data_IF_195787832503
#
_entry.id   IF_195787832503
#
_cell.length_a   1.000
_cell.length_b   1.000
_cell.length_c   1.000
_cell.angle_alpha   90.00
_cell.angle_beta   90.00
_cell.angle_gamma   90.00
#
_symmetry.space_group_name_H-M   'P 1'
#
loop_
_entity.id
_entity.type
_entity.pdbx_description
1 polymer ?
#
# COMPACT_ATOMS: atom_id res chain seq x y z
N UNK A 1 1.52 56.86 43.23
CA UNK A 1 1.24 56.44 41.67
C UNK A 1 1.91 55.07 41.86
N UNK A 2 0.74 54.66 41.66
CA UNK A 2 0.74 52.73 41.67
C UNK A 2 0.64 52.15 40.49
N UNK A 3 1.79 51.78 40.45
CA UNK A 3 2.56 50.64 38.88
C UNK A 3 1.70 49.47 38.87
N UNK A 4 0.41 49.24 38.30
CA UNK A 4 -0.11 47.60 37.76
C UNK A 4 0.34 47.49 36.66
N UNK A 5 1.24 46.06 37.75
CA UNK A 5 1.95 45.11 36.97
C UNK A 5 1.11 44.17 36.45
N UNK A 6 0.79 43.90 34.81
CA UNK A 6 -0.27 43.17 34.08
C UNK A 6 0.68 41.88 34.34
N UNK A 7 0.32 41.06 34.82
CA UNK A 7 1.07 39.09 34.50
C UNK A 7 -0.20 38.65 33.29
N UNK A 8 0.30 38.62 31.67
CA UNK A 8 -0.29 37.86 31.01
C UNK A 8 0.12 36.46 31.23
N UNK A 9 -0.77 35.92 31.75
CA UNK A 9 -0.62 34.61 31.92
C UNK A 9 -0.85 33.83 30.32
N UNK A 10 -0.05 33.57 29.52
CA UNK A 10 0.34 32.80 28.11
C UNK A 10 -0.27 31.50 28.36
N UNK A 11 -1.53 30.79 28.49
CA UNK A 11 -2.14 29.30 28.14
C UNK A 11 -1.23 28.83 26.69
N UNK A 12 -0.47 28.00 27.04
CA UNK A 12 0.41 27.03 26.02
C UNK A 12 -0.50 26.19 25.85
N UNK A 13 -1.51 25.80 24.76
CA UNK A 13 -2.12 24.81 24.92
C UNK A 13 -0.86 23.55 24.33
N UNK A 14 -1.19 22.83 24.66
CA UNK A 14 -0.08 21.51 24.09
C UNK A 14 -1.00 20.69 23.49
N UNK A 15 -1.03 20.96 22.37
CA UNK A 15 -1.35 19.82 21.70
C UNK A 15 -0.83 18.85 21.49
N UNK A 16 -1.32 17.51 22.38
CA UNK A 16 -1.16 16.19 22.23
C UNK A 16 -0.86 15.41 20.88
N UNK A 17 -0.53 15.83 19.88
CA UNK A 17 -1.06 15.08 18.38
C UNK A 17 -0.59 13.62 18.48
N UNK A 18 -1.93 13.17 19.90
CA UNK A 18 -1.72 11.41 19.89
C UNK A 18 -1.69 10.89 18.04
N UNK A 19 -0.20 10.79 17.89
CA UNK A 19 -0.60 9.63 16.89
C UNK A 19 -1.11 8.55 17.01
N UNK A 20 -2.32 8.32 16.20
CA UNK A 20 -3.19 6.90 16.73
C UNK A 20 -2.19 6.33 15.73
N UNK A 21 -1.65 5.46 16.62
CA UNK A 21 -1.19 3.85 16.31
C UNK A 21 -2.41 2.89 16.58
N UNK A 22 -2.80 2.55 15.39
CA UNK A 22 -4.13 2.10 15.37
C UNK A 22 -3.01 1.02 16.03
N UNK A 23 -4.01 0.64 16.75
CA UNK A 23 -3.87 -1.23 18.04
C UNK A 23 -4.29 -1.80 16.01
N UNK A 24 -3.31 -2.51 15.96
CA UNK A 24 -3.20 -3.47 14.98
C UNK A 24 -3.81 -4.95 15.66
N UNK A 25 -4.99 -5.26 15.44
CA UNK A 25 -5.36 -5.91 16.53
C UNK A 25 -4.22 -7.30 15.37
N UNK A 26 -3.73 -8.00 15.69
CA UNK A 26 -3.55 -8.68 14.97
C UNK A 26 -4.03 -9.94 14.69
N UNK A 27 -5.51 -10.29 15.70
CA UNK A 27 -6.28 -11.54 15.41
C UNK A 27 -7.29 -10.84 13.84
N UNK A 28 -7.71 -9.69 14.09
CA UNK A 28 -8.62 -8.88 12.59
C UNK A 28 -7.93 -9.38 11.57
N UNK A 29 -6.44 -9.01 11.48
CA UNK A 29 -5.70 -9.05 10.60
C UNK A 29 -5.71 -10.67 9.65
N UNK A 30 -5.79 -11.55 10.91
CA UNK A 30 -5.43 -12.97 10.19
C UNK A 30 -6.95 -13.44 9.46
N UNK A 31 -7.93 -12.87 9.97
CA UNK A 31 -9.27 -13.45 9.74
C UNK A 31 -9.57 -12.60 7.94
N UNK A 32 -9.01 -11.41 8.02
CA UNK A 32 -9.27 -10.74 6.86
C UNK A 32 -8.42 -11.42 5.50
N UNK A 33 -7.53 -11.76 5.84
CA UNK A 33 -7.33 -12.71 4.27
C UNK A 33 -7.47 -14.27 3.94
N UNK A 34 -8.42 -14.78 4.94
CA UNK A 34 -8.88 -15.89 4.85
C UNK A 34 -9.47 -16.15 3.21
N UNK A 35 -9.07 -17.25 2.94
CA UNK A 35 -9.62 -18.16 1.16
C UNK A 35 -8.40 -17.00 -0.02
N UNK A 36 -7.57 -16.24 0.26
CA UNK A 36 -6.95 -15.54 -0.75
C UNK A 36 -5.91 -16.51 -0.22
N UNK A 37 -4.60 -16.68 -1.42
CA UNK A 37 -3.44 -17.09 -1.40
C UNK A 37 -2.11 -17.06 -0.92
N UNK A 38 -1.75 -17.54 -0.19
CA UNK A 38 -0.35 -17.49 1.22
C UNK A 38 0.45 -16.69 0.19
N UNK A 39 1.92 -16.37 0.97
CA UNK A 39 2.74 -15.55 0.77
C UNK A 39 3.38 -16.75 0.06
N UNK A 40 3.39 -17.63 -0.05
CA UNK A 40 3.96 -19.56 -0.59
C UNK A 40 3.78 -19.22 -1.96
N UNK A 41 2.52 -19.23 -2.12
CA UNK A 41 1.58 -19.52 -3.48
C UNK A 41 2.09 -18.56 -4.47
N UNK A 42 2.04 -17.40 -3.91
CA UNK A 42 2.20 -15.81 -4.54
C UNK A 42 3.46 -16.36 -5.10
N UNK A 43 4.38 -16.49 -4.06
CA UNK A 43 5.66 -16.17 -4.56
C UNK A 43 5.83 -17.21 -5.99
N UNK A 44 5.80 -18.77 -5.60
CA UNK A 44 5.50 -19.82 -6.78
C UNK A 44 5.02 -18.82 -8.35
N UNK A 45 3.71 -18.18 -8.11
CA UNK A 45 3.06 -17.60 -9.27
C UNK A 45 3.97 -17.05 -9.61
N UNK A 46 4.51 -16.17 -9.27
CA UNK A 46 5.35 -14.85 -9.61
C UNK A 46 6.58 -15.19 -10.22
N UNK A 47 7.26 -16.53 -9.91
CA UNK A 47 8.35 -17.21 -10.61
C UNK A 47 7.71 -17.75 -11.64
N UNK A 48 7.13 -18.44 -11.61
CA UNK A 48 6.23 -19.01 -12.70
C UNK A 48 6.12 -17.87 -13.90
N UNK A 49 5.60 -17.18 -13.28
CA UNK A 49 5.14 -15.93 -14.37
C UNK A 49 6.32 -15.34 -14.76
N UNK A 50 6.79 -15.08 -14.49
CA UNK A 50 8.94 -14.28 -14.94
C UNK A 50 8.92 -15.58 -15.54
N UNK A 51 9.08 -16.28 -15.39
CA UNK A 51 10.03 -17.33 -16.14
C UNK A 51 9.26 -17.73 -17.71
N UNK A 52 8.06 -17.38 -17.95
CA UNK A 52 7.42 -17.40 -19.47
C UNK A 52 7.54 -16.19 -19.80
N UNK A 53 7.80 -16.25 -21.69
CA UNK A 53 8.25 -15.28 -22.56
C UNK A 53 7.24 -14.14 -22.25
N UNK A 54 7.60 -13.11 -21.86
CA UNK A 54 6.44 -12.31 -21.66
C UNK A 54 6.30 -10.93 -22.47
N UNK A 55 8.45 -10.68 -23.47
CA UNK A 55 8.41 -9.35 -23.68
C UNK A 55 8.80 -8.27 -22.80
N UNK A 56 8.92 -8.79 -21.10
CA UNK A 56 9.12 -7.37 -20.96
C UNK A 56 11.14 -7.65 -20.48
N UNK A 57 11.63 -7.21 -19.34
CA UNK A 57 13.02 -6.95 -19.52
C UNK A 57 13.78 -7.98 -18.30
N UNK A 58 13.25 -9.26 -18.31
CA UNK A 58 13.63 -9.87 -17.68
C UNK A 58 14.05 -9.94 -15.88
N UNK A 59 13.23 -8.14 -15.60
CA UNK A 59 13.81 -8.26 -14.06
C UNK A 59 12.97 -8.75 -13.17
N UNK A 60 13.44 -8.52 -11.70
CA UNK A 60 12.71 -9.15 -11.00
C UNK A 60 11.57 -8.48 -10.45
N UNK A 61 10.49 -9.03 -9.68
CA UNK A 61 9.22 -8.25 -9.50
C UNK A 61 9.07 -8.60 -8.14
N UNK A 62 8.63 -7.23 -7.80
CA UNK A 62 7.38 -7.35 -6.17
C UNK A 62 6.25 -7.83 -6.38
N UNK A 63 5.04 -8.26 -6.15
CA UNK A 63 3.73 -8.46 -5.85
C UNK A 63 3.24 -8.54 -4.78
N UNK A 64 2.07 -8.19 -4.75
CA UNK A 64 0.97 -7.83 -3.43
C UNK A 64 -0.73 -8.16 -3.94
N UNK A 65 -0.73 -9.03 -2.96
CA UNK A 65 -2.31 -9.51 -2.87
C UNK A 65 -3.23 -8.15 -1.58
N UNK A 66 -4.17 -8.03 -1.76
CA UNK A 66 -4.88 -7.19 -0.85
C UNK A 66 -6.14 -7.72 -0.91
N UNK A 67 -7.25 -7.68 -0.03
CA UNK A 67 -8.31 -8.08 0.36
C UNK A 67 -9.05 -7.38 -0.42
N UNK A 68 -10.65 -7.27 -0.11
CA UNK A 68 -11.97 -6.21 -1.17
C UNK A 68 -11.68 -4.98 0.17
N UNK A 69 -10.99 -5.14 1.36
CA UNK A 69 -11.28 -4.15 1.83
C UNK A 69 -9.78 -3.40 1.96
N UNK A 70 -8.93 -4.20 1.33
CA UNK A 70 -7.83 -3.00 0.56
C UNK A 70 -6.31 -3.61 1.91
N UNK A 71 -6.67 -4.22 2.54
CA UNK A 71 -6.08 -4.95 3.55
C UNK A 71 -4.70 -5.93 2.73
N UNK A 72 -3.26 -5.51 3.22
CA UNK A 72 -2.22 -6.19 2.56
C UNK A 72 -1.97 -7.57 2.96
N UNK A 73 -2.42 -8.65 2.05
CA UNK A 73 -2.68 -9.84 2.72
C UNK A 73 -1.46 -10.73 2.61
N UNK A 74 -0.49 -10.92 1.97
CA UNK A 74 0.89 -11.53 1.06
C UNK A 74 1.43 -10.07 0.27
N UNK A 75 2.74 -9.86 0.00
CA UNK A 75 3.70 -9.40 -0.64
C UNK A 75 5.04 -9.98 -0.98
N UNK A 76 5.34 -10.47 -2.09
CA UNK A 76 6.42 -11.49 -2.48
C UNK A 76 7.45 -10.33 -3.42
N UNK A 77 8.69 -11.38 -3.37
CA UNK A 77 9.40 -11.02 -4.89
C UNK A 77 9.73 -12.12 -5.14
N UNK A 78 10.79 -11.97 -6.77
CA UNK A 78 10.38 -13.23 -7.70
C UNK A 78 12.48 -13.21 -7.42
N UNK A 79 12.72 -12.26 -7.21
CA UNK A 79 14.02 -12.39 -6.55
C UNK A 79 14.79 -13.45 -5.21
N UNK A 80 15.79 -13.24 -4.75
CA UNK A 80 16.31 -14.12 -4.01
C UNK A 80 16.65 -13.26 -2.39
N UNK A 81 16.89 -11.79 -3.02
CA UNK A 81 17.03 -10.60 -1.93
C UNK A 81 16.43 -9.20 -2.24
N UNK A 82 15.67 -8.60 -1.36
CA UNK A 82 15.22 -7.23 -1.28
C UNK A 82 15.75 -5.87 -2.45
N UNK A 83 17.54 -6.75 -2.08
CA UNK A 83 18.09 -5.82 -3.60
C UNK A 83 17.76 -6.48 -5.00
N UNK A 84 17.35 -7.24 -5.27
CA UNK A 84 16.99 -7.86 -6.97
C UNK A 84 16.39 -7.50 -7.35
N UNK A 85 15.75 -6.10 -6.72
CA UNK A 85 14.64 -4.71 -7.51
C UNK A 85 14.28 -3.94 -7.14
N UNK A 86 14.33 -2.47 -6.88
CA UNK A 86 14.40 -1.90 -6.12
C UNK A 86 13.20 -1.85 -5.03
N UNK A 87 13.80 -1.37 -4.07
CA UNK A 87 13.14 -1.74 -2.83
C UNK A 87 11.59 -1.11 -2.73
N UNK A 88 11.86 0.81 -3.06
CA UNK A 88 10.14 1.02 -3.16
C UNK A 88 9.44 0.61 -4.16
N UNK A 89 9.77 0.14 -4.88
CA UNK A 89 8.50 -1.01 -5.70
C UNK A 89 7.62 -1.97 -4.91
N UNK A 90 8.36 -2.00 -3.54
CA UNK A 90 7.58 -3.21 -2.78
C UNK A 90 6.36 -2.53 -2.65
N UNK A 91 6.35 -1.26 -1.80
CA UNK A 91 4.75 -0.66 -1.83
C UNK A 91 4.01 0.13 -2.63
N UNK A 92 4.93 0.50 -4.19
CA UNK A 92 3.82 0.55 -5.17
C UNK A 92 3.67 -0.39 -5.53
N UNK A 93 3.95 -2.02 -5.40
CA UNK A 93 3.35 -3.32 -5.45
C UNK A 93 1.87 -3.03 -4.99
N UNK A 94 1.76 -2.65 -3.61
CA UNK A 94 0.60 -3.02 -2.81
C UNK A 94 -0.39 -1.29 -3.31
N UNK A 95 0.51 -0.68 -3.24
CA UNK A 95 -0.61 1.09 -4.11
C UNK A 95 -1.13 0.42 -5.12
N UNK A 96 -0.80 -0.39 -6.44
CA UNK A 96 -0.94 -0.79 -7.21
C UNK A 96 -2.09 -1.73 -7.05
N UNK A 97 -2.15 -2.72 -6.11
CA UNK A 97 -3.19 -3.73 -6.00
C UNK A 97 -4.06 -3.47 -5.44
N UNK A 98 -4.20 -2.36 -4.43
CA UNK A 98 -4.95 -1.61 -3.72
C UNK A 98 -6.38 -0.67 -4.51
N UNK A 99 -5.10 0.18 -5.83
CA UNK A 99 -6.05 0.52 -6.67
C UNK A 99 -6.56 0.04 -7.94
N UNK A 100 -6.38 -1.78 -8.28
CA UNK A 100 -6.87 -2.04 -9.14
C UNK A 100 -8.37 -3.16 -8.30
N UNK A 101 -8.36 -2.98 -7.25
CA UNK A 101 -8.81 -3.49 -6.21
C UNK A 101 -10.37 -2.73 -6.21
N UNK A 102 -10.02 -1.50 -6.11
CA UNK A 102 -11.25 -0.23 -5.63
C UNK A 102 -12.12 -0.31 -7.03
N UNK A 103 -11.22 -0.27 -7.76
CA UNK A 103 -11.87 -0.29 -9.27
C UNK A 103 -12.36 -1.37 -10.03
N UNK A 104 -12.27 -2.63 -9.48
CA UNK A 104 -12.16 -4.19 -9.97
C UNK A 104 -14.05 -4.28 -9.11
N UNK A 105 -14.89 -4.84 -10.35
CA UNK A 105 -16.08 -4.79 -9.66
C UNK A 105 -16.68 -7.07 -10.28
N UNK A 106 -17.16 -7.19 -9.62
CA UNK A 106 -17.53 -8.86 -9.83
C UNK A 106 -17.42 -9.02 -11.52
N UNK A 107 -16.62 -9.86 -12.52
CA UNK A 107 -17.12 -9.85 -13.78
C UNK A 107 -16.19 -8.67 -14.72
N UNK A 108 -15.24 -7.69 -13.99
CA UNK A 108 -14.66 -6.43 -14.14
C UNK A 108 -13.65 -6.87 -13.88
N UNK A 109 -12.28 -7.62 -13.71
CA UNK A 109 -11.36 -7.45 -13.49
C UNK A 109 -10.38 -5.94 -14.03
N UNK A 110 -9.91 -5.04 -13.34
CA UNK A 110 -9.41 -4.02 -14.10
C UNK A 110 -7.60 -3.59 -13.75
N UNK A 111 -6.95 -3.44 -14.67
CA UNK A 111 -5.73 -3.19 -14.42
C UNK A 111 -5.39 -1.80 -14.08
N UNK A 112 -4.65 -0.95 -13.67
CA UNK A 112 -4.13 0.42 -13.45
C UNK A 112 -3.79 0.45 -14.54
N UNK A 113 -3.31 0.07 -15.68
CA UNK A 113 -3.06 0.03 -16.88
C UNK A 113 -3.57 0.82 -17.29
N UNK A 114 -4.85 0.40 -17.00
CA UNK A 114 -6.23 1.13 -18.28
C UNK A 114 -6.80 2.47 -17.05
N UNK A 115 -5.96 2.82 -16.23
CA UNK A 115 -6.20 3.95 -15.91
C UNK A 115 -5.46 5.37 -16.18
N UNK A 116 -4.37 5.06 -17.17
CA UNK A 116 -3.46 5.87 -17.44
C UNK A 116 -3.88 6.58 -18.20
N UNK A 117 -4.56 7.06 -18.99
CA UNK A 117 -5.04 8.24 -19.41
C UNK A 117 -6.15 9.46 -18.45
N UNK A 118 -6.69 8.24 -17.55
CA UNK A 118 -7.74 8.77 -16.65
C UNK A 118 -6.95 9.91 -15.71
N UNK A 119 -5.47 9.41 -15.25
CA UNK A 119 -4.68 9.85 -14.19
C UNK A 119 -4.21 10.53 -15.01
N UNK A 120 -3.88 11.29 -15.88
CA UNK A 120 -2.84 12.02 -16.75
C UNK A 120 -3.51 13.67 -16.40
N UNK A 121 -2.77 14.77 -16.43
CA UNK A 121 -3.14 16.13 -16.59
C UNK A 121 -4.53 16.11 -17.33
N UNK A 122 -5.23 17.13 -16.67
CA UNK A 122 -6.80 17.24 -17.81
C UNK A 122 -7.76 16.04 -17.32
N UNK A 123 -7.09 14.71 -16.92
CA UNK A 123 -7.97 13.00 -17.00
C UNK A 123 -9.16 13.83 -15.81
N UNK A 124 -10.21 12.72 -15.51
CA UNK A 124 -10.93 12.78 -14.87
C UNK A 124 -10.75 11.93 -13.18
N UNK A 125 -9.55 11.60 -13.22
CA UNK A 125 -9.00 10.90 -11.82
C UNK A 125 -7.53 11.59 -11.52
N UNK A 126 -7.45 12.45 -12.61
CA UNK A 126 -6.26 13.76 -12.09
C UNK A 126 -5.98 13.47 -9.94
N UNK A 127 -4.94 13.16 -9.84
CA UNK A 127 -4.45 13.76 -8.45
C UNK A 127 -4.70 11.75 -7.68
N UNK A 128 -5.48 10.88 -8.19
CA UNK A 128 -6.24 9.78 -7.47
C UNK A 128 -4.76 9.04 -7.00
N UNK A 129 -3.32 8.97 -7.32
CA UNK A 129 -2.05 8.72 -7.29
C UNK A 129 -2.02 9.55 -5.81
N UNK A 130 -2.49 10.65 -5.37
CA UNK A 130 -2.12 11.24 -3.99
C UNK A 130 -3.07 10.92 -3.25
N UNK A 131 -4.33 10.68 -3.60
CA UNK A 131 -5.93 10.61 -2.27
C UNK A 131 -5.55 9.03 -1.56
N UNK A 132 -5.09 8.06 -2.05
CA UNK A 132 -4.91 6.96 -1.72
C UNK A 132 -3.73 6.22 -1.34
N UNK A 133 -3.41 6.44 -0.06
CA UNK A 133 -1.79 6.50 0.57
C UNK A 133 -1.87 5.11 0.73
N UNK A 134 -0.78 3.98 1.19
CA UNK A 134 -0.65 2.92 1.70
C UNK A 134 -0.58 2.79 2.80
N UNK A 135 -0.87 1.92 3.63
CA UNK A 135 -0.10 1.71 5.03
C UNK A 135 0.86 1.33 4.87
N UNK A 136 1.70 2.13 5.08
CA UNK A 136 3.53 1.46 5.24
C UNK A 136 3.82 0.48 6.04
N UNK A 137 3.01 0.52 7.56
CA UNK A 137 3.33 -0.66 8.46
C UNK A 137 3.12 -2.22 8.13
N UNK A 138 2.12 -1.94 7.17
CA UNK A 138 0.86 -3.27 6.91
C UNK A 138 2.15 -3.85 5.49
N UNK A 139 2.46 -2.97 5.04
CA UNK A 139 2.99 -3.05 3.05
C UNK A 139 4.07 -3.86 3.85
N UNK A 140 4.92 -3.71 4.59
CA UNK A 140 6.29 -3.88 4.97
C UNK A 140 6.05 -5.25 5.76
N UNK A 141 4.91 -5.53 6.62
CA UNK A 141 4.83 -6.78 7.22
C UNK A 141 5.81 -8.01 6.71
N UNK A 142 5.49 -9.16 7.42
CA UNK A 142 5.93 -10.32 6.87
C UNK A 142 7.36 -10.29 5.61
N UNK A 143 7.10 -11.82 5.92
CA UNK A 143 8.68 -12.23 5.08
C UNK A 143 8.80 -11.57 3.56
N UNK A 144 9.52 -10.80 3.15
CA UNK A 144 9.87 -10.67 1.77
C UNK A 144 10.88 -11.39 0.71
#
# INVERSE_FOLDING_TARGET
>A
MKKIMLLVMGLTILLNAQAYAGNNDKRGNRNACNGLPSHSELTTALKTARMEDNGGFNLEMWGTIVNRDGIVCAVAITGNGRGDQWPGSRVISAQKANTSNAFSLPGLALSTANLFTAVQPGGSLYGLQHSNPVDTGVAYQGPA
#
